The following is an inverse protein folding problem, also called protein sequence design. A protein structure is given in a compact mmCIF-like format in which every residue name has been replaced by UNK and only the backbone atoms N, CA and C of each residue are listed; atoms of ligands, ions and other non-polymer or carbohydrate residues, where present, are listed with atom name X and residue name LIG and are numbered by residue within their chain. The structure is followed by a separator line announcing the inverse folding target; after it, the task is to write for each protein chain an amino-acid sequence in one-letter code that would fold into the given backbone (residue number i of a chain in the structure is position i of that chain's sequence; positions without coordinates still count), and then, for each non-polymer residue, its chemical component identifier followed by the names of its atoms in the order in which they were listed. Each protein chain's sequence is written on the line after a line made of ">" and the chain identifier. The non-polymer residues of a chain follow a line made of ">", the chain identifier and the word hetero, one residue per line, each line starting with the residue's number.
data_IF_368400358018
#
_entry.id   IF_368400358018
#
_cell.length_a   1.000
_cell.length_b   1.000
_cell.length_c   1.000
_cell.angle_alpha   90.00
_cell.angle_beta   90.00
_cell.angle_gamma   90.00
#
_symmetry.space_group_name_H-M   'P 1'
#
loop_
_entity.id
_entity.type
_entity.pdbx_description
1 polymer ?
#
# COMPACT_ATOMS: atom_id res chain seq x y z
N UNK A 1 -23.92 -42.48 -9.74
CA UNK A 1 -23.67 -41.06 -9.32
C UNK A 1 -22.43 -41.10 -9.52
N UNK A 2 -21.70 -40.08 -9.95
CA UNK A 2 -20.38 -39.14 -10.70
C UNK A 2 -20.57 -38.15 -9.55
N UNK A 3 -19.96 -38.43 -8.47
CA UNK A 3 -19.42 -36.82 -8.07
C UNK A 3 -18.84 -35.82 -8.49
N UNK A 4 -19.17 -35.06 -8.22
CA UNK A 4 -18.66 -33.39 -8.88
C UNK A 4 -17.45 -33.70 -8.32
N UNK A 5 -16.71 -33.01 -9.60
CA UNK A 5 -15.15 -32.58 -9.19
C UNK A 5 -15.02 -31.32 -8.71
N UNK A 6 -14.15 -31.58 -7.47
CA UNK A 6 -13.76 -30.13 -6.56
C UNK A 6 -13.62 -28.63 -7.00
N UNK A 7 -14.64 -28.08 -6.83
CA UNK A 7 -14.28 -26.70 -7.87
C UNK A 7 -13.03 -25.99 -7.44
N UNK A 8 -12.56 -25.74 -8.65
CA UNK A 8 -11.23 -25.19 -8.18
C UNK A 8 -10.95 -23.61 -7.60
N UNK A 9 -10.19 -23.21 -6.22
CA UNK A 9 -10.45 -22.91 -5.69
C UNK A 9 -10.24 -21.57 -6.28
N UNK A 10 -11.10 -21.01 -6.84
CA UNK A 10 -11.07 -19.45 -7.13
C UNK A 10 -10.66 -18.30 -6.18
N UNK A 11 -9.86 -18.23 -5.42
CA UNK A 11 -9.63 -17.27 -4.14
C UNK A 11 -7.77 -16.96 -4.31
N UNK A 12 -7.29 -17.41 -5.58
CA UNK A 12 -5.99 -16.82 -5.73
C UNK A 12 -5.77 -15.50 -6.63
N UNK A 13 -6.69 -14.93 -6.97
CA UNK A 13 -6.30 -13.67 -8.00
C UNK A 13 -5.87 -12.65 -7.30
N UNK A 14 -4.50 -12.59 -6.94
CA UNK A 14 -3.41 -11.59 -6.46
C UNK A 14 -3.68 -9.84 -7.05
N UNK A 15 -3.70 -10.07 -8.39
CA UNK A 15 -3.85 -8.70 -9.50
C UNK A 15 -5.52 -8.73 -9.73
N UNK A 16 -6.35 -7.97 -9.10
CA UNK A 16 -7.54 -7.86 -9.73
C UNK A 16 -7.50 -6.42 -11.09
N UNK A 17 -6.93 -5.78 -10.74
CA UNK A 17 -6.60 -4.54 -11.75
C UNK A 17 -5.21 -4.21 -11.58
N UNK A 18 -4.35 -4.42 -12.41
CA UNK A 18 -2.87 -4.66 -12.78
C UNK A 18 -2.11 -3.75 -12.67
N UNK A 19 -2.94 -2.67 -14.12
CA UNK A 19 -3.04 -0.90 -14.35
C UNK A 19 -3.15 -0.24 -12.52
N UNK A 20 -3.78 -0.46 -11.68
CA UNK A 20 -4.52 0.74 -10.82
C UNK A 20 -3.38 0.39 -10.36
N UNK A 21 -3.12 -1.07 -9.77
CA UNK A 21 -2.29 -1.75 -8.43
C UNK A 21 -0.81 -1.05 -9.38
N UNK A 22 -0.55 -1.14 -10.31
CA UNK A 22 0.77 -0.42 -10.52
C UNK A 22 0.99 0.62 -10.72
N UNK A 23 -0.15 1.32 -10.88
CA UNK A 23 0.15 2.84 -10.97
C UNK A 23 0.55 3.63 -9.02
N UNK A 24 -0.84 2.83 -8.80
CA UNK A 24 -0.85 2.79 -7.23
C UNK A 24 0.84 2.66 -6.31
N UNK A 25 1.25 1.42 -6.47
CA UNK A 25 2.72 1.07 -5.95
C UNK A 25 3.26 1.86 -6.53
N UNK A 26 3.80 2.14 -7.42
CA UNK A 26 5.08 3.00 -8.35
C UNK A 26 4.73 4.36 -7.24
N UNK A 27 3.43 5.06 -7.38
CA UNK A 27 3.25 6.56 -6.58
C UNK A 27 3.53 6.47 -5.39
N UNK A 28 3.11 4.75 -4.72
CA UNK A 28 3.68 4.79 -2.89
C UNK A 28 5.09 4.83 -2.83
N UNK A 29 5.31 3.91 -3.50
CA UNK A 29 6.62 3.30 -3.43
C UNK A 29 7.86 5.08 -3.77
N UNK A 30 7.70 5.63 -4.80
CA UNK A 30 8.35 6.67 -5.35
C UNK A 30 7.94 8.15 -4.32
N UNK A 31 6.68 8.33 -3.36
CA UNK A 31 6.49 9.20 -2.29
C UNK A 31 7.36 8.69 -1.13
N UNK A 32 7.35 7.56 -0.60
CA UNK A 32 7.95 7.45 0.24
C UNK A 32 9.45 7.33 -0.15
N UNK A 33 10.17 6.61 -0.92
CA UNK A 33 11.55 7.37 -1.20
C UNK A 33 11.97 8.57 -1.28
N UNK A 34 11.11 9.37 -2.02
CA UNK A 34 11.35 10.86 -1.83
C UNK A 34 11.72 11.21 -0.19
N UNK A 35 10.58 10.76 0.85
CA UNK A 35 10.34 11.38 2.24
C UNK A 35 11.55 10.31 2.94
N UNK A 36 11.65 9.25 2.42
CA UNK A 36 13.21 8.82 3.01
C UNK A 36 14.66 9.26 3.43
N UNK A 37 14.33 10.18 1.79
CA UNK A 37 15.75 10.72 1.18
C UNK A 37 15.81 11.66 2.07
N UNK A 38 14.42 12.85 1.77
CA UNK A 38 14.60 13.91 2.22
C UNK A 38 14.89 13.78 3.44
N UNK A 39 14.43 13.18 4.19
CA UNK A 39 14.63 12.41 6.04
C UNK A 39 16.43 12.02 6.24
N UNK A 40 16.64 11.64 5.35
CA UNK A 40 18.54 10.81 5.20
C UNK A 40 19.06 11.85 5.21
N UNK A 41 19.39 13.15 4.48
CA UNK A 41 19.30 14.28 3.95
C UNK A 41 19.00 15.10 4.89
N UNK A 42 18.20 15.27 5.57
CA UNK A 42 18.66 16.43 6.74
C UNK A 42 19.32 15.92 7.99
N UNK A 43 19.29 14.53 8.05
CA UNK A 43 19.88 13.48 9.22
C UNK A 43 21.53 13.96 9.14
N UNK A 44 21.69 13.40 7.68
CA UNK A 44 23.13 13.86 7.53
C UNK A 44 23.61 15.15 7.66
N UNK A 45 22.47 16.35 6.89
CA UNK A 45 23.17 18.32 7.42
C UNK A 45 23.36 18.02 8.87
N UNK A 46 22.74 17.66 9.50
CA UNK A 46 22.82 17.86 11.26
C UNK A 46 23.97 17.02 11.83
N UNK A 47 24.13 15.90 11.44
CA UNK A 47 25.54 15.23 11.60
C UNK A 47 26.87 16.11 11.00
N UNK A 48 26.71 16.49 10.49
CA UNK A 48 27.46 17.34 9.34
C UNK A 48 27.84 18.49 10.54
N UNK A 49 26.89 19.34 10.66
CA UNK A 49 27.37 20.60 11.65
C UNK A 49 27.44 20.39 13.13
N UNK A 50 26.62 18.85 13.57
CA UNK A 50 26.84 18.36 14.63
C UNK A 50 28.50 18.07 15.04
N UNK A 51 29.33 17.35 13.93
CA UNK A 51 30.74 16.83 13.99
C UNK A 51 31.72 18.03 13.62
N UNK A 52 31.24 19.13 13.56
CA UNK A 52 31.62 20.62 12.77
C UNK A 52 31.64 21.09 14.05
N UNK A 53 30.83 21.32 15.41
CA UNK A 53 30.16 21.81 16.41
C UNK A 53 31.05 20.65 17.44
N UNK A 54 31.01 19.54 17.17
CA UNK A 54 31.83 18.82 18.29
C UNK A 54 32.79 18.07 18.64
N UNK A 55 34.11 18.78 17.09
CA UNK A 55 35.02 18.15 16.99
C UNK A 55 36.40 17.39 18.71
N UNK A 56 35.91 16.24 18.56
CA UNK A 56 36.45 16.11 20.18
C UNK A 56 36.05 14.45 20.52
N UNK A 57 34.70 14.82 20.49
CA UNK A 57 33.28 13.67 20.66
C UNK A 57 33.60 12.47 19.80
N UNK A 58 34.66 11.96 19.98
CA UNK A 58 34.60 10.17 19.07
C UNK A 58 33.86 9.37 20.17
N UNK A 59 32.93 8.43 19.48
CA UNK A 59 32.61 7.56 20.01
C UNK A 59 33.68 6.32 20.23
N UNK A 60 34.04 6.05 21.57
CA UNK A 60 34.95 5.04 21.87
C UNK A 60 33.99 3.76 22.48
N UNK A 61 34.34 2.83 20.84
CA UNK A 61 33.85 1.47 21.46
C UNK A 61 34.94 0.56 21.42
N UNK A 62 34.71 0.43 23.15
CA UNK A 62 35.72 -0.87 23.56
C UNK A 62 34.83 -2.58 22.71
N UNK A 63 35.51 -2.36 21.60
CA UNK A 63 34.77 -4.01 21.04
C UNK A 63 35.51 -5.46 21.98
N UNK A 64 36.28 -5.65 22.82
CA UNK A 64 36.95 -6.53 23.57
C UNK A 64 37.89 -5.31 24.49
N UNK A 65 38.04 -6.22 26.12
CA UNK A 65 38.24 -6.08 27.03
C UNK A 65 39.69 -6.45 26.72
N UNK A 66 41.06 -4.88 26.64
CA UNK A 66 42.18 -5.41 26.31
C UNK A 66 42.85 -5.01 25.03
N UNK A 67 41.97 -4.63 23.71
CA UNK A 67 42.36 -3.38 22.59
C UNK A 67 42.07 -2.25 22.78
N UNK A 68 43.20 -1.66 21.29
CA UNK A 68 43.37 -0.44 21.56
C UNK A 68 41.73 0.65 21.12
N UNK A 69 41.05 1.19 21.87
CA UNK A 69 39.86 1.94 20.83
C UNK A 69 40.35 2.61 19.66
N UNK A 70 39.13 1.50 18.61
CA UNK A 70 38.92 1.95 17.30
C UNK A 70 38.36 3.64 16.77
N UNK A 71 38.73 4.42 16.89
CA UNK A 71 38.17 5.50 16.52
C UNK A 71 37.13 5.69 15.28
N UNK A 72 36.20 5.42 15.71
CA UNK A 72 34.68 5.15 14.50
C UNK A 72 34.40 6.80 14.53
N UNK A 73 34.29 6.73 13.11
CA UNK A 73 33.72 8.26 12.74
C UNK A 73 31.83 7.74 12.88
N UNK A 74 31.05 8.80 13.53
CA UNK A 74 29.47 9.02 13.97
C UNK A 74 29.19 8.93 12.17
N UNK A 75 29.47 9.37 10.96
CA UNK A 75 28.91 8.71 10.03
C UNK A 75 29.15 7.28 9.40
N UNK A 76 30.34 6.67 9.79
CA UNK A 76 30.23 4.73 10.04
C UNK A 76 29.30 4.33 10.46
N UNK A 77 28.84 4.46 11.83
CA UNK A 77 27.88 4.09 12.14
C UNK A 77 26.18 4.37 12.04
N UNK A 78 26.19 5.59 11.81
CA UNK A 78 24.52 5.90 11.45
C UNK A 78 24.65 6.19 10.04
N UNK A 79 25.43 5.88 8.71
CA UNK A 79 25.26 5.54 7.50
C UNK A 79 24.64 4.25 7.28
N UNK A 80 25.36 3.02 7.64
CA UNK A 80 24.32 1.86 7.77
C UNK A 80 23.46 1.62 7.96
N UNK A 81 22.96 2.22 9.72
CA UNK A 81 21.45 2.23 10.11
C UNK A 81 20.51 3.00 9.33
N UNK A 82 21.12 4.28 8.42
CA UNK A 82 20.33 5.01 7.54
C UNK A 82 19.61 3.91 6.38
N UNK A 83 20.81 3.33 5.83
CA UNK A 83 20.56 2.40 4.50
C UNK A 83 19.70 1.45 5.14
N UNK A 84 19.41 0.93 6.18
CA UNK A 84 18.87 -0.66 6.10
C UNK A 84 17.44 0.31 6.82
N UNK A 85 17.56 1.40 7.49
CA UNK A 85 16.68 1.56 7.74
C UNK A 85 15.28 2.26 6.32
N UNK A 86 16.10 2.79 5.13
CA UNK A 86 15.46 2.82 4.51
C UNK A 86 15.17 1.98 3.22
N UNK A 87 15.62 1.03 3.55
CA UNK A 87 15.74 -1.03 3.11
C UNK A 87 14.13 -1.55 3.38
N UNK A 88 14.47 -1.35 4.97
CA UNK A 88 13.65 -1.31 5.61
C UNK A 88 11.82 -0.94 5.24
N UNK A 89 12.07 0.28 5.31
CA UNK A 89 11.06 1.23 4.84
C UNK A 89 10.16 1.22 3.31
N UNK A 90 11.06 1.04 2.59
CA UNK A 90 10.71 0.18 0.99
C UNK A 90 9.94 -0.51 0.97
N UNK A 91 10.35 -1.88 1.58
CA UNK A 91 10.01 -2.76 1.86
C UNK A 91 8.55 -2.93 2.51
N UNK A 92 8.65 -2.47 3.64
CA UNK A 92 7.07 -2.53 4.12
C UNK A 92 6.44 -1.45 3.67
N UNK A 93 6.90 -0.61 2.88
CA UNK A 93 5.44 0.50 1.91
C UNK A 93 5.19 -0.59 0.98
N UNK A 94 6.09 -1.11 0.22
CA UNK A 94 5.50 -2.58 -0.94
C UNK A 94 4.72 -3.23 -0.17
N UNK A 95 4.86 -4.23 0.55
CA UNK A 95 4.06 -4.87 1.31
C UNK A 95 3.00 -4.58 2.22
N UNK A 96 2.40 -3.04 2.45
CA UNK A 96 1.53 -2.13 2.63
C UNK A 96 0.93 -1.90 1.50
N UNK A 97 1.02 -1.21 0.42
CA UNK A 97 0.58 -0.94 -0.45
C UNK A 97 0.43 -1.98 -1.63
N UNK A 98 0.52 -3.13 -1.77
CA UNK A 98 0.74 -3.81 -2.60
C UNK A 98 -0.92 -4.71 -1.84
N UNK A 99 -1.23 -4.91 -0.41
CA UNK A 99 -2.59 -5.39 0.54
C UNK A 99 -3.41 -4.32 0.40
N UNK A 100 -3.08 -3.13 0.79
CA UNK A 100 -3.82 -2.29 0.23
C UNK A 100 -4.16 -1.57 -0.84
N UNK A 101 -3.89 -1.51 -1.80
CA UNK A 101 -4.12 -1.80 -3.07
C UNK A 101 -5.27 -2.95 -3.68
N UNK A 102 -5.08 -4.36 -2.97
CA UNK A 102 -6.49 -4.66 -3.48
C UNK A 102 -7.72 -5.03 -2.55
N UNK A 103 -8.08 -4.38 -1.66
CA UNK A 103 -8.72 -3.30 -0.95
C UNK A 103 -9.78 -2.86 -1.87
N UNK A 104 -9.10 -1.66 -2.28
CA UNK A 104 -9.31 -0.59 -3.27
C UNK A 104 -9.93 -1.42 -4.92
N UNK A 105 -8.84 -1.89 -5.76
CA UNK A 105 -8.91 -2.67 -6.61
C UNK A 105 -10.28 -3.32 -7.07
N UNK A 106 -10.59 -4.32 -6.05
CA UNK A 106 -11.93 -5.09 -5.76
C UNK A 106 -12.87 -4.28 -6.25
N UNK A 107 -13.16 -3.56 -5.26
CA UNK A 107 -14.57 -2.76 -5.29
C UNK A 107 -14.43 -1.74 -6.74
N UNK A 108 -13.63 -1.18 -7.08
CA UNK A 108 -13.27 -0.28 -8.27
C UNK A 108 -14.05 -1.13 -9.03
N UNK A 109 -13.26 -2.37 -9.59
CA UNK A 109 -13.66 -3.09 -10.21
C UNK A 109 -14.91 -3.45 -10.69
N UNK A 110 -15.46 -3.70 -9.48
CA UNK A 110 -17.11 -4.05 -9.13
C UNK A 110 -17.80 -3.14 -9.58
N UNK A 111 -17.68 -1.87 -9.28
CA UNK A 111 -18.30 -0.41 -9.54
C UNK A 111 -18.43 -0.39 -10.95
N UNK A 112 -16.82 -0.05 -11.72
CA UNK A 112 -16.73 -0.29 -13.08
C UNK A 112 -17.80 -1.32 -14.00
N UNK A 113 -18.16 -2.32 -13.21
CA UNK A 113 -18.45 -3.84 -13.91
C UNK A 113 -20.39 -3.15 -13.88
N UNK A 114 -21.14 -2.97 -12.61
CA UNK A 114 -22.46 -2.54 -12.69
C UNK A 114 -22.79 -1.32 -13.18
N UNK A 115 -21.98 -0.71 -13.17
CA UNK A 115 -22.38 0.88 -14.27
C UNK A 115 -22.07 0.56 -15.85
N UNK A 116 -20.96 -0.31 -15.92
CA UNK A 116 -21.00 -0.69 -17.53
C UNK A 116 -22.22 -1.48 -18.01
N UNK A 117 -23.14 -2.83 -16.89
CA UNK A 117 -24.21 -2.86 -17.28
C UNK A 117 -25.10 -1.82 -17.18
N UNK A 118 -25.46 -1.01 -16.30
CA UNK A 118 -26.57 -0.10 -16.38
C UNK A 118 -26.34 0.64 -17.71
N UNK A 119 -25.33 1.22 -18.03
CA UNK A 119 -25.33 2.03 -20.04
C UNK A 119 -25.59 0.95 -20.28
N UNK A 120 -25.42 -0.52 -20.58
CA UNK A 120 -25.72 -1.72 -21.97
C UNK A 120 -27.46 -1.48 -21.45
N UNK A 121 -28.25 -1.49 -20.08
CA UNK A 121 -29.30 -1.78 -20.05
C UNK A 121 -29.67 -3.43 -19.78
N UNK A 122 -28.63 -3.88 -19.21
CA UNK A 122 -28.13 -5.75 -19.01
C UNK A 122 -28.95 -5.57 -17.42
N UNK A 123 -29.33 -6.72 -16.98
CA UNK A 123 -30.32 -7.05 -15.52
C UNK A 123 -29.39 -7.16 -14.57
N UNK A 124 -29.46 -5.99 -13.89
CA UNK A 124 -28.86 -6.01 -12.52
C UNK A 124 -29.58 -6.41 -11.13
N UNK A 125 -29.34 -6.58 -10.19
CA UNK A 125 -29.91 -6.30 -8.76
C UNK A 125 -29.76 -5.24 -8.57
N UNK A 126 -30.81 -4.92 -7.72
CA UNK A 126 -31.02 -3.58 -6.87
C UNK A 126 -30.19 -3.80 -5.73
N UNK A 127 -29.13 -4.08 -5.91
CA UNK A 127 -28.58 -4.55 -4.52
C UNK A 127 -26.96 -4.77 -4.26
N UNK A 128 -26.13 -3.40 -4.17
CA UNK A 128 -24.77 -3.67 -4.19
C UNK A 128 -24.38 -3.35 -2.62
N UNK A 129 -23.07 -4.45 -2.28
CA UNK A 129 -22.76 -4.30 -0.58
C UNK A 129 -21.49 -4.98 -1.02
N UNK A 130 -20.24 -3.95 -0.65
CA UNK A 130 -18.86 -4.45 -0.72
C UNK A 130 -18.25 -5.44 1.06
N UNK A 131 -17.04 -5.73 0.60
CA UNK A 131 -16.74 -6.77 1.61
C UNK A 131 -16.31 -5.64 2.92
N UNK A 132 -16.43 -6.53 4.32
CA UNK A 132 -16.14 -5.49 5.48
C UNK A 132 -14.90 -4.86 5.52
N UNK A 133 -13.77 -5.52 4.67
CA UNK A 133 -12.55 -4.99 4.88
C UNK A 133 -12.12 -4.37 3.54
N UNK A 134 -13.37 -3.79 2.63
CA UNK A 134 -13.24 -2.60 1.56
C UNK A 134 -13.17 -1.80 1.90
N UNK A 135 -12.23 -0.45 1.48
CA UNK A 135 -12.74 1.35 1.90
C UNK A 135 -13.86 1.57 1.58
N UNK A 136 -14.15 0.94 0.38
CA UNK A 136 -15.29 1.72 -0.26
C UNK A 136 -17.02 1.60 0.08
N UNK A 137 -16.79 2.10 1.44
CA UNK A 137 -18.39 1.21 2.19
C UNK A 137 -19.32 2.41 1.71
N UNK A 138 -19.26 4.01 2.07
CA UNK A 138 -19.71 4.95 1.75
C UNK A 138 -20.44 4.95 0.64
N UNK A 139 -19.74 5.05 -0.63
CA UNK A 139 -19.77 4.84 -1.84
C UNK A 139 -20.59 3.72 -2.45
N UNK A 140 -20.63 2.57 -1.39
CA UNK A 140 -21.49 1.54 -1.90
C UNK A 140 -22.82 1.46 -1.47
N UNK A 141 -23.14 2.21 -0.39
CA UNK A 141 -24.18 2.63 0.17
C UNK A 141 -24.73 3.41 -0.43
N UNK A 142 -24.09 4.44 -1.08
CA UNK A 142 -25.00 5.39 -1.99
C UNK A 142 -25.39 5.00 -2.87
N UNK A 143 -24.52 3.81 -3.97
CA UNK A 143 -24.51 3.26 -5.13
C UNK A 143 -25.71 2.60 -4.92
N UNK A 144 -26.05 1.64 -3.83
CA UNK A 144 -27.04 0.83 -3.20
C UNK A 144 -28.57 1.72 -3.24
N UNK A 145 -28.29 2.55 -2.82
CA UNK A 145 -29.37 3.34 -2.86
C UNK A 145 -30.32 4.15 -4.24
N UNK A 146 -28.98 4.44 -5.02
CA UNK A 146 -29.39 5.20 -6.88
C UNK A 146 -29.94 3.49 -7.28
N UNK A 147 -29.44 2.07 -6.82
CA UNK A 147 -29.73 1.16 -7.83
C UNK A 147 -31.26 0.78 -7.59
N UNK A 148 -31.49 1.09 -5.89
CA UNK A 148 -32.57 0.77 -5.58
C UNK A 148 -34.04 1.63 -6.00
N UNK A 149 -33.66 3.11 -6.09
CA UNK A 149 -34.48 4.13 -6.86
C UNK A 149 -34.74 3.85 -7.83
N UNK A 150 -33.64 3.53 -8.75
CA UNK A 150 -33.83 3.31 -10.17
C UNK A 150 -34.70 2.01 -10.37
N UNK A 151 -34.54 0.90 -9.65
CA UNK A 151 -35.31 -0.26 -9.47
C UNK A 151 -37.12 0.27 -9.43
N UNK A 152 -37.23 1.17 -8.04
CA UNK A 152 -38.64 1.53 -7.55
C UNK A 152 -38.97 2.18 -8.96
N UNK A 153 -38.25 2.99 -10.27
CA UNK A 153 -39.07 3.12 -11.20
C UNK A 153 -38.97 2.96 -12.24
N UNK A 154 -38.77 1.33 -12.60
CA UNK A 154 -39.05 0.50 -13.19
C UNK A 154 -37.52 0.57 -14.34
N UNK A 155 -36.65 1.28 -14.17
CA UNK A 155 -35.69 1.43 -15.03
C UNK A 155 -34.72 0.36 -15.18
N UNK A 156 -34.36 -0.84 -13.86
CA UNK A 156 -33.61 -1.87 -13.87
C UNK A 156 -34.26 -3.12 -14.35
N UNK A 157 -34.09 -3.53 -15.57
CA UNK A 157 -35.00 -4.79 -15.98
C UNK A 157 -34.31 -5.94 -14.97
N UNK A 158 -35.34 -6.57 -14.08
CA UNK A 158 -34.79 -7.66 -12.93
C UNK A 158 -34.58 -8.72 -13.47
N UNK A 159 -33.18 -9.42 -13.22
CA UNK A 159 -32.42 -10.90 -13.63
C UNK A 159 -33.94 -11.44 -13.21
#
# INVERSE_FOLDING_TARGET
>A
MTVPPPSKNRRGKLFIEPVFQKRFLARMAGWTAVSTLVTGGILYVLLAQSDQRSAGEFFYVVQEAGTHPELLSRSQIVLPALGLSLAVNLLLTLVFSLVYSQRLAGPIHRFKTDIEKLEKGEPLKAAFHLRDADEFKDLAHSFDGLLKRLAEKGFLKEP
#
